data_IF_245707201842
#
_entry.id   IF_245707201842
#
_cell.length_a   1.000
_cell.length_b   1.000
_cell.length_c   1.000
_cell.angle_alpha   90.00
_cell.angle_beta   90.00
_cell.angle_gamma   90.00
#
_symmetry.space_group_name_H-M   'P 1'
#
loop_
_entity.id
_entity.type
_entity.pdbx_description
1 polymer ?
#
# COMPACT_ATOMS: atom_id res chain seq x y z
N UNK A 1 9.48 -4.74 -11.44
CA UNK A 1 10.69 -3.62 -11.36
C UNK A 1 10.40 -2.97 -13.28
N UNK A 2 10.46 -3.80 -13.74
CA UNK A 2 10.39 -2.99 -15.22
C UNK A 2 9.25 -2.10 -15.29
N UNK A 3 8.12 -2.14 -14.84
CA UNK A 3 7.06 -1.26 -15.26
C UNK A 3 6.96 -0.10 -14.39
N UNK A 4 7.48 -0.58 -13.08
CA UNK A 4 7.79 1.13 -12.22
C UNK A 4 9.11 1.97 -12.91
N UNK A 5 10.34 1.43 -13.47
CA UNK A 5 11.58 2.05 -13.93
C UNK A 5 11.05 3.08 -15.33
N UNK A 6 9.94 2.35 -15.68
CA UNK A 6 9.34 2.63 -17.03
C UNK A 6 8.26 3.83 -17.38
N UNK A 7 7.44 3.11 -16.01
CA UNK A 7 6.28 3.72 -16.16
C UNK A 7 5.90 4.99 -15.15
N UNK A 8 6.82 4.75 -14.40
CA UNK A 8 6.88 6.13 -13.35
C UNK A 8 7.51 7.61 -13.66
N UNK A 9 6.61 8.53 -14.40
CA UNK A 9 7.12 9.76 -15.02
C UNK A 9 7.94 10.41 -13.93
N UNK A 10 7.67 10.44 -12.73
CA UNK A 10 8.44 11.30 -11.66
C UNK A 10 9.86 10.99 -11.48
N UNK A 11 10.53 11.32 -11.20
CA UNK A 11 12.07 11.15 -10.83
C UNK A 11 12.20 10.23 -9.69
N UNK A 12 12.82 8.63 -9.51
CA UNK A 12 12.79 8.09 -8.99
C UNK A 12 14.54 8.13 -8.59
N UNK A 13 14.61 8.54 -7.13
CA UNK A 13 16.25 8.26 -6.98
C UNK A 13 16.63 6.97 -6.12
N UNK A 14 16.03 6.51 -5.55
CA UNK A 14 16.33 5.19 -5.20
C UNK A 14 14.94 4.07 -4.69
N UNK A 15 15.16 2.54 -5.71
CA UNK A 15 14.10 2.00 -5.03
C UNK A 15 14.56 0.82 -4.23
N UNK A 16 13.81 1.35 -3.24
CA UNK A 16 13.42 0.20 -1.89
C UNK A 16 12.85 -1.21 -2.29
N UNK A 17 13.65 -1.99 -2.03
CA UNK A 17 12.41 -3.71 -1.77
C UNK A 17 12.22 -3.96 0.02
N UNK A 18 11.36 -3.97 0.54
CA UNK A 18 11.43 -4.14 1.96
C UNK A 18 10.26 -5.67 2.01
N UNK A 19 10.75 -6.80 2.63
CA UNK A 19 10.53 -7.86 2.40
C UNK A 19 10.73 -8.81 3.56
N UNK A 20 10.14 -9.79 4.40
CA UNK A 20 11.49 -10.67 4.95
C UNK A 20 12.59 -10.57 4.55
N UNK A 21 13.62 -11.40 5.66
CA UNK A 21 14.63 -11.75 4.87
C UNK A 21 14.55 -13.24 4.01
N UNK A 22 14.84 -12.98 3.08
CA UNK A 22 15.32 -14.07 1.86
C UNK A 22 16.35 -13.72 1.35
N UNK A 23 17.51 -14.78 1.26
CA UNK A 23 18.40 -14.37 0.23
C UNK A 23 18.50 -14.18 -0.93
N UNK A 24 17.60 -15.05 -1.45
CA UNK A 24 17.42 -14.49 -3.02
C UNK A 24 16.80 -13.38 -3.65
N UNK A 25 16.09 -12.44 -2.60
CA UNK A 25 15.30 -11.36 -2.47
C UNK A 25 16.82 -10.40 -2.59
N UNK A 26 17.22 -10.52 -1.54
CA UNK A 26 18.83 -9.76 -1.42
C UNK A 26 19.96 -9.40 -2.45
N UNK A 27 20.00 -10.83 -3.21
CA UNK A 27 20.64 -11.02 -4.22
C UNK A 27 20.06 -10.36 -5.62
N UNK A 28 19.17 -10.55 -5.44
CA UNK A 28 17.91 -9.68 -6.75
C UNK A 28 18.29 -8.12 -6.37
N UNK A 29 18.12 -7.68 -4.84
CA UNK A 29 18.36 -6.13 -4.99
C UNK A 29 20.06 -5.78 -5.19
N UNK A 30 20.99 -7.00 -4.72
CA UNK A 30 21.98 -6.28 -5.28
C UNK A 30 22.66 -6.21 -6.93
N UNK A 31 21.82 -7.17 -7.46
CA UNK A 31 22.10 -7.68 -8.80
C UNK A 31 21.50 -6.40 -9.82
N UNK A 32 20.38 -5.55 -8.97
CA UNK A 32 20.15 -4.47 -9.59
C UNK A 32 20.23 -3.44 -9.21
N UNK A 33 21.16 -3.02 -8.22
CA UNK A 33 21.42 -1.71 -7.88
C UNK A 33 20.39 -1.29 -7.01
N UNK A 34 19.57 -2.27 -6.24
CA UNK A 34 17.94 -1.73 -5.49
C UNK A 34 18.55 -1.76 -3.59
N UNK A 35 17.75 -1.11 -2.89
CA UNK A 35 17.93 -0.89 -1.73
C UNK A 35 17.18 -2.20 -0.89
N UNK A 36 17.95 -3.01 -0.44
CA UNK A 36 16.85 -4.04 0.69
C UNK A 36 16.92 -3.45 1.80
N UNK A 37 15.63 -3.58 2.98
CA UNK A 37 15.06 -3.30 3.69
C UNK A 37 14.33 -4.57 4.53
N UNK A 38 15.04 -5.07 5.61
CA UNK A 38 14.24 -5.78 6.32
C UNK A 38 13.58 -5.48 6.87
N UNK A 39 12.20 -6.33 6.62
CA UNK A 39 10.58 -5.77 7.11
C UNK A 39 10.88 -5.48 8.98
N UNK A 40 11.54 -6.38 9.20
CA UNK A 40 11.55 -6.78 11.35
C UNK A 40 12.57 -5.41 11.56
N UNK A 41 13.13 -4.87 10.84
CA UNK A 41 14.23 -3.86 11.32
C UNK A 41 13.24 -2.40 11.68
N UNK A 42 12.47 -2.22 11.10
CA UNK A 42 11.12 -1.40 11.24
C UNK A 42 10.48 -0.67 12.32
N UNK A 43 10.43 -1.87 13.09
CA UNK A 43 9.57 -1.88 14.40
C UNK A 43 10.28 -2.06 15.64
N UNK A 44 10.30 -2.15 16.62
CA UNK A 44 10.59 -2.70 17.82
C UNK A 44 9.59 -4.02 18.16
N UNK A 45 8.86 -4.26 17.44
CA UNK A 45 7.89 -5.47 17.23
C UNK A 45 7.66 -6.21 16.09
N UNK A 46 7.10 -7.85 16.03
CA UNK A 46 7.29 -8.54 14.76
C UNK A 46 6.15 -8.53 14.57
N UNK A 47 5.49 -9.11 13.49
CA UNK A 47 3.88 -9.47 13.66
C UNK A 47 3.71 -10.07 14.60
N UNK A 48 4.15 -11.30 15.12
CA UNK A 48 3.62 -12.65 15.88
C UNK A 48 3.43 -11.69 17.40
N UNK A 49 3.30 -10.43 17.69
CA UNK A 49 3.74 -9.93 18.62
C UNK A 49 2.18 -9.45 18.98
N UNK A 50 1.50 -8.95 17.62
CA UNK A 50 0.20 -8.14 17.63
C UNK A 50 -1.11 -9.43 17.49
N UNK A 51 -0.70 -10.56 17.24
CA UNK A 51 -1.79 -11.89 17.76
C UNK A 51 -3.48 -11.22 16.99
N UNK A 52 -3.29 -11.01 16.06
CA UNK A 52 -4.61 -10.23 15.68
C UNK A 52 -5.54 -11.54 14.45
N UNK A 53 -6.20 -12.27 15.65
CA UNK A 53 -6.63 -13.30 15.12
C UNK A 53 -7.86 -12.41 14.45
N UNK A 54 -8.27 -13.05 13.69
CA UNK A 54 -9.75 -12.70 13.01
C UNK A 54 -10.64 -13.29 12.04
N UNK A 55 -11.91 -13.02 12.46
CA UNK A 55 -13.04 -14.33 11.82
C UNK A 55 -13.23 -15.57 12.29
N UNK A 56 -14.18 -16.39 12.24
CA UNK A 56 -14.48 -17.61 12.43
C UNK A 56 -13.66 -18.52 12.76
N UNK A 57 -12.65 -18.82 11.22
CA UNK A 57 -11.82 -19.18 11.47
C UNK A 57 -10.16 -19.22 12.13
N UNK A 58 -10.04 -17.86 12.99
CA UNK A 58 -9.28 -17.90 13.57
C UNK A 58 -7.93 -17.64 12.87
N UNK A 59 -8.34 -16.76 11.78
CA UNK A 59 -6.79 -16.75 10.80
C UNK A 59 -6.00 -15.80 11.39
N UNK A 60 -5.02 -15.66 11.34
CA UNK A 60 -3.54 -15.06 12.11
C UNK A 60 -3.08 -14.10 10.53
N UNK A 61 -3.85 -12.68 10.96
CA UNK A 61 -3.23 -11.36 9.93
C UNK A 61 -2.44 -10.46 10.81
N UNK A 62 -1.62 -10.87 11.32
CA UNK A 62 -0.71 -10.50 11.68
C UNK A 62 0.25 -9.48 10.69
N UNK A 63 0.64 -11.05 10.36
CA UNK A 63 1.95 -10.72 8.92
C UNK A 63 1.24 -9.27 8.06
N UNK A 64 -0.18 -9.12 7.42
CA UNK A 64 -0.92 -8.51 6.75
C UNK A 64 -1.08 -7.78 7.48
N UNK A 65 -1.84 -6.95 8.75
CA UNK A 65 -1.77 -5.68 9.19
C UNK A 65 -0.25 -5.11 9.50
N UNK A 66 0.32 -5.82 9.84
CA UNK A 66 2.24 -5.51 9.92
C UNK A 66 2.65 -4.64 8.52
N UNK A 67 2.47 -5.56 7.36
CA UNK A 67 2.60 -4.40 5.78
C UNK A 67 1.98 -3.22 6.02
N UNK A 68 1.11 -2.92 6.68
CA UNK A 68 -0.09 -1.60 6.70
C UNK A 68 0.56 -1.26 7.33
N UNK A 69 1.23 -0.87 8.18
CA UNK A 69 2.03 -0.51 8.78
C UNK A 69 3.44 0.08 8.62
N UNK A 70 4.00 -1.07 7.82
CA UNK A 70 4.99 -0.12 7.05
C UNK A 70 4.81 0.31 6.02
N UNK A 71 3.97 0.73 5.60
CA UNK A 71 3.38 1.74 4.66
C UNK A 71 3.29 3.18 4.96
N UNK A 72 2.76 2.79 5.80
CA UNK A 72 2.51 4.00 6.59
C UNK A 72 3.55 4.61 7.58
N UNK A 73 4.45 4.01 7.89
CA UNK A 73 5.63 4.32 8.75
C UNK A 73 6.27 5.86 8.36
N UNK A 74 6.35 5.66 7.01
CA UNK A 74 7.47 7.23 6.78
C UNK A 74 8.74 6.55 6.80
N UNK A 75 9.18 5.54 7.75
CA UNK A 75 10.12 5.36 8.35
C UNK A 75 11.42 4.62 6.81
N UNK A 76 11.03 4.18 5.47
CA UNK A 76 11.76 3.97 4.60
C UNK A 76 12.35 5.01 3.60
N UNK A 77 13.21 5.33 2.76
CA UNK A 77 13.94 5.89 1.47
C UNK A 77 14.21 7.36 2.32
N UNK A 78 14.71 8.25 2.22
CA UNK A 78 15.56 9.13 2.13
C UNK A 78 14.53 10.76 1.58
N UNK A 79 13.54 10.47 0.43
CA UNK A 79 12.87 11.72 0.17
C UNK A 79 11.61 11.77 0.76
N UNK A 80 11.10 12.78 0.67
CA UNK A 80 10.07 13.55 1.63
C UNK A 80 8.69 13.31 0.87
N UNK A 81 8.71 12.41 -0.06
CA UNK A 81 7.69 11.91 -0.80
C UNK A 81 8.31 10.64 -1.30
N UNK A 82 7.16 9.39 -1.03
CA UNK A 82 7.72 8.23 -1.62
C UNK A 82 6.75 7.48 -2.66
N UNK A 83 7.13 6.49 -3.48
CA UNK A 83 5.94 5.84 -3.74
C UNK A 83 5.83 4.36 -3.04
N UNK A 84 4.78 4.17 -2.85
CA UNK A 84 4.44 2.76 -2.58
C UNK A 84 3.76 2.13 -3.61
N UNK A 85 4.40 0.97 -3.69
CA UNK A 85 3.31 0.40 -4.98
C UNK A 85 3.74 -1.30 -4.35
N UNK A 86 2.80 -2.01 -4.71
CA UNK A 86 2.48 -3.32 -4.08
C UNK A 86 3.33 -4.71 -4.94
N UNK A 87 3.78 -5.29 -4.11
CA UNK A 87 4.37 -6.29 -4.79
C UNK A 87 3.93 -7.09 -6.24
N UNK A 88 2.82 -7.17 -6.30
CA UNK A 88 2.10 -8.14 -7.11
C UNK A 88 1.01 -6.91 -8.24
N UNK A 89 1.33 -5.53 -8.25
CA UNK A 89 0.72 -4.92 -9.53
C UNK A 89 2.22 -4.37 -10.37
N UNK A 90 1.71 -4.48 -11.35
CA UNK A 90 2.33 -4.09 -12.71
C UNK A 90 2.17 -3.06 -13.04
N UNK A 91 2.86 -1.95 -13.00
CA UNK A 91 2.43 -0.42 -14.12
C UNK A 91 2.85 -1.16 -15.52
N UNK A 92 2.20 -0.92 -16.61
CA UNK A 92 1.99 -1.25 -17.99
C UNK A 92 1.76 0.37 -19.14
N UNK A 93 1.82 1.46 -18.56
CA UNK A 93 1.38 2.90 -19.23
C UNK A 93 1.61 3.67 -18.25
N UNK A 94 2.47 4.99 -18.73
CA UNK A 94 2.60 6.04 -17.32
C UNK A 94 2.25 6.18 -16.59
N UNK A 95 2.14 6.77 -15.24
CA UNK A 95 1.72 7.51 -14.19
C UNK A 95 2.46 8.93 -13.66
N UNK A 96 1.59 9.52 -13.22
CA UNK A 96 2.44 10.38 -12.17
C UNK A 96 1.45 10.65 -11.01
N UNK A 97 2.55 10.41 -10.06
CA UNK A 97 2.33 10.66 -8.58
C UNK A 97 2.62 11.73 -8.13
N UNK A 98 3.33 12.84 -8.29
CA UNK A 98 3.45 14.29 -7.25
C UNK A 98 3.47 15.43 -9.37
N UNK A 99 2.93 16.42 -9.55
CA UNK A 99 2.39 17.16 -10.07
C UNK A 99 3.44 17.77 -10.52
N UNK A 100 3.84 18.95 -11.44
CA UNK A 100 4.79 19.78 -11.17
C UNK A 100 4.67 21.10 -9.86
N UNK A 101 3.34 21.08 -9.35
CA UNK A 101 3.17 22.05 -8.22
C UNK A 101 3.16 21.46 -7.15
N UNK A 102 3.39 20.17 -7.06
CA UNK A 102 3.75 19.49 -5.74
C UNK A 102 2.45 18.50 -5.25
N UNK A 103 1.51 18.60 -5.45
CA UNK A 103 0.26 17.85 -5.55
C UNK A 103 0.16 16.80 -5.62
N UNK A 104 -0.29 15.54 -5.06
CA UNK A 104 -0.19 14.11 -4.99
C UNK A 104 -1.58 13.98 -6.29
N UNK A 105 -1.10 12.86 -6.71
CA UNK A 105 -1.63 11.99 -7.63
C UNK A 105 -2.44 10.86 -7.08
N UNK A 106 -3.79 10.52 -6.46
CA UNK A 106 -3.83 9.51 -5.84
C UNK A 106 -5.22 8.78 -7.03
N UNK A 107 -4.58 7.84 -7.76
CA UNK A 107 -5.54 6.05 -8.11
C UNK A 107 -6.46 5.72 -7.22
N UNK A 108 -7.74 5.49 -7.84
CA UNK A 108 -8.64 5.18 -7.47
C UNK A 108 -9.20 4.26 -8.19
N UNK A 109 -9.64 3.13 -7.36
CA UNK A 109 -10.32 1.71 -7.95
C UNK A 109 -11.61 1.47 -7.89
N UNK A 110 -12.14 0.66 -8.50
CA UNK A 110 -13.75 -0.02 -7.66
C UNK A 110 -13.64 -1.21 -7.15
N UNK A 111 -12.39 -0.96 -6.57
CA UNK A 111 -12.37 -1.89 -5.11
C UNK A 111 -12.78 -1.73 -4.00
N UNK A 112 -14.69 -1.19 -4.03
CA UNK A 112 -15.18 -0.98 -2.54
C UNK A 112 -15.07 -2.17 -1.74
N UNK A 113 -14.75 -2.19 -0.58
CA UNK A 113 -14.65 -2.63 0.96
C UNK A 113 -15.34 -2.06 1.90
N UNK A 114 -16.51 -2.64 2.42
CA UNK A 114 -17.06 -1.31 3.20
C UNK A 114 -16.20 -0.71 4.75
N UNK A 115 -15.60 -2.18 5.75
CA UNK A 115 -14.52 -2.49 6.35
C UNK A 115 -13.32 -1.56 6.31
N UNK A 116 -12.63 -1.24 5.72
CA UNK A 116 -11.81 -0.16 5.35
C UNK A 116 -12.51 1.28 5.64
N UNK A 117 -13.41 1.76 4.62
CA UNK A 117 -14.12 3.02 5.15
C UNK A 117 -14.89 3.22 6.27
N UNK A 118 -15.18 2.17 7.13
CA UNK A 118 -15.62 2.07 8.61
C UNK A 118 -14.02 2.51 9.27
N UNK A 119 -13.48 1.33 8.82
CA UNK A 119 -11.98 2.26 9.99
C UNK A 119 -11.77 3.37 9.78
N UNK A 120 -11.62 3.82 8.72
CA UNK A 120 -11.38 5.37 8.37
C UNK A 120 -12.12 6.26 9.48
N UNK A 121 -13.69 5.95 9.53
CA UNK A 121 -14.28 6.81 10.14
C UNK A 121 -13.97 6.66 11.21
N UNK A 122 -13.84 5.38 11.63
CA UNK A 122 -13.69 5.27 13.33
C UNK A 122 -12.30 5.82 13.84
N UNK A 123 -11.33 5.70 13.26
CA UNK A 123 -9.74 6.24 13.12
C UNK A 123 -9.59 7.83 13.08
N UNK A 124 -10.57 8.61 12.11
CA UNK A 124 -10.78 9.69 12.34
C UNK A 124 -11.30 10.94 12.67
N UNK A 125 -13.15 10.07 12.79
CA UNK A 125 -14.21 10.74 12.27
C UNK A 125 -14.68 11.43 10.98
N UNK A 126 -13.82 11.00 10.15
CA UNK A 126 -14.35 11.39 8.88
C UNK A 126 -15.11 10.20 8.22
N UNK A 127 -16.82 11.05 8.05
CA UNK A 127 -17.09 9.77 7.09
C UNK A 127 -17.08 10.28 5.33
N UNK A 128 -16.84 10.00 4.66
CA UNK A 128 -17.20 9.67 3.26
C UNK A 128 -17.56 8.66 2.53
N UNK A 129 -18.64 9.38 1.57
CA UNK A 129 -18.96 8.43 0.70
C UNK A 129 -18.55 8.79 -0.83
N UNK A 130 -17.72 7.65 -1.25
CA UNK A 130 -16.82 7.70 -2.75
C UNK A 130 -17.18 6.59 -3.36
N UNK A 131 -17.58 6.66 -4.67
CA UNK A 131 -18.13 5.42 -5.47
C UNK A 131 -17.10 4.78 -5.62
N UNK A 132 -15.48 5.22 -5.73
CA UNK A 132 -14.13 4.75 -6.15
C UNK A 132 -13.34 5.06 -4.60
N UNK A 133 -12.44 3.68 -4.37
CA UNK A 133 -11.52 3.21 -3.04
C UNK A 133 -10.07 4.20 -3.54
N UNK A 134 -9.60 4.30 -2.61
CA UNK A 134 -7.98 4.73 -2.87
C UNK A 134 -7.49 3.18 -2.64
N UNK A 135 -7.96 2.17 -2.54
CA UNK A 135 -7.36 1.01 -2.69
C UNK A 135 -6.68 0.90 -4.40
N UNK A 136 -5.35 1.40 -4.91
CA UNK A 136 -5.08 1.38 -6.22
C UNK A 136 -3.64 0.61 -6.18
N UNK A 137 -3.27 0.00 -5.16
CA UNK A 137 -2.25 -1.05 -4.90
C UNK A 137 -0.89 -0.08 -5.46
N UNK A 138 -1.29 1.26 -4.89
CA UNK A 138 0.07 1.85 -5.31
C UNK A 138 -0.32 3.61 -4.88
N UNK A 139 0.46 4.43 -4.23
CA UNK A 139 0.30 5.47 -3.47
C UNK A 139 1.19 6.41 -3.65
N UNK A 140 1.52 7.74 -3.68
CA UNK A 140 2.13 8.44 -2.84
C UNK A 140 2.27 8.81 -2.00
N UNK A 141 3.02 8.38 -0.92
CA UNK A 141 2.89 9.31 0.48
C UNK A 141 4.06 10.90 0.39
N UNK A 142 3.79 10.86 1.73
CA UNK A 142 4.18 12.11 2.64
C UNK A 142 4.72 11.97 3.86
N UNK A 143 6.11 12.13 4.30
CA UNK A 143 6.36 11.63 5.37
C UNK A 143 5.70 13.05 6.57
N UNK A 144 6.21 14.44 6.39
CA UNK A 144 5.34 15.12 6.83
C UNK A 144 3.97 15.09 7.38
N UNK A 145 3.25 14.54 6.32
CA UNK A 145 2.01 14.41 6.22
C UNK A 145 1.15 13.03 7.18
N UNK A 146 2.14 11.63 6.98
CA UNK A 146 2.18 10.99 7.60
C UNK A 146 2.41 10.91 9.28
N UNK A 147 3.22 11.90 9.68
CA UNK A 147 3.42 12.62 11.47
C UNK A 147 2.27 13.38 11.58
N UNK A 148 1.71 14.14 10.64
CA UNK A 148 0.42 14.69 11.21
C UNK A 148 -0.65 13.10 11.45
N UNK A 149 -0.47 12.59 10.68
CA UNK A 149 -1.85 11.63 10.52
C UNK A 149 -1.41 10.94 11.73
N UNK A 150 -0.35 10.40 12.35
CA UNK A 150 -0.11 9.63 13.42
C UNK A 150 0.04 10.38 14.60
N UNK A 151 0.11 11.58 14.79
CA UNK A 151 -0.36 12.83 15.75
C UNK A 151 -1.94 12.38 16.25
N UNK A 152 -2.50 12.95 14.76
CA UNK A 152 -3.78 12.76 15.21
C UNK A 152 -4.37 11.26 15.30
N UNK A 153 -4.15 10.26 15.12
CA UNK A 153 -4.80 9.01 15.76
C UNK A 153 -4.41 9.06 17.40
N UNK A 154 -2.98 9.33 18.07
CA UNK A 154 -2.22 9.15 18.97
C UNK A 154 -2.97 10.45 20.08
N UNK A 155 -3.53 11.08 19.22
CA UNK A 155 -4.37 12.26 20.53
C UNK A 155 -5.61 11.41 20.90
N UNK A 156 -6.35 10.74 20.05
CA UNK A 156 -7.62 9.88 20.28
C UNK A 156 -7.22 8.70 21.75
N UNK A 157 -5.99 8.65 21.90
CA UNK A 157 -6.29 7.48 23.23
C UNK A 157 -5.09 7.57 23.61
N UNK A 158 -4.76 9.08 24.62
CA UNK A 158 -3.93 9.27 25.57
C UNK A 158 -2.94 7.97 25.94
N UNK A 159 -1.67 7.95 25.33
CA UNK A 159 -0.59 7.04 26.36
C UNK A 159 -0.57 5.97 25.32
N UNK A 160 -0.97 5.95 24.10
CA UNK A 160 -1.26 4.73 22.66
C UNK A 160 -0.42 5.36 21.67
N UNK A 161 0.41 4.68 20.97
CA UNK A 161 1.35 4.85 19.38
C UNK A 161 -0.16 4.97 18.18
N UNK A 162 0.34 5.21 17.75
CA UNK A 162 -0.39 5.34 16.30
C UNK A 162 -1.02 3.97 15.65
N UNK A 163 0.17 2.82 16.17
CA UNK A 163 0.05 1.88 15.67
C UNK A 163 -0.94 0.74 16.83
N UNK A 164 -0.19 1.55 18.08
CA UNK A 164 -2.10 0.51 19.17
C UNK A 164 -3.16 1.03 19.20
N UNK A 165 -3.30 2.53 18.96
CA UNK A 165 -4.74 2.98 18.48
C UNK A 165 -5.17 1.95 17.05
N UNK A 166 -4.64 1.87 16.34
CA UNK A 166 -5.05 0.97 14.81
C UNK A 166 -5.51 -0.26 15.57
N UNK A 167 -4.55 -1.29 16.20
CA UNK A 167 -4.58 -2.99 16.57
C UNK A 167 -5.93 -2.76 17.11
N UNK A 168 -6.27 -1.49 18.54
CA UNK A 168 -7.15 -1.39 19.29
C UNK A 168 -8.75 -1.38 18.20
N UNK A 169 -8.73 -0.76 17.11
CA UNK A 169 -9.83 -0.10 16.79
C UNK A 169 -10.05 -1.19 15.80
N UNK A 170 -8.89 -2.47 15.15
CA UNK A 170 -9.35 -3.49 14.28
C UNK A 170 -10.78 -3.94 14.40
N UNK A 171 -11.14 -4.11 13.48
CA UNK A 171 -12.93 -5.62 13.49
C UNK A 171 -12.28 -6.28 13.28
N UNK A 172 -11.83 -7.29 14.31
CA UNK A 172 -11.24 -8.83 14.95
C UNK A 172 -12.09 -9.76 13.87
N UNK A 173 -13.96 -9.31 13.38
CA UNK A 173 -14.28 -10.25 12.55
C UNK A 173 -14.11 -9.94 10.59
N UNK A 174 -13.33 -9.09 10.41
CA UNK A 174 -13.23 -9.05 9.31
C UNK A 174 -11.44 -9.24 9.05
N UNK A 175 -11.79 -9.73 7.92
CA UNK A 175 -10.10 -10.45 7.56
C UNK A 175 -9.45 -9.29 6.78
N UNK A 176 -10.00 -8.22 6.12
CA UNK A 176 -9.20 -7.35 5.94
C UNK A 176 -10.11 -5.90 6.25
N UNK A 177 -9.44 -5.64 7.73
CA UNK A 177 -10.56 -4.36 8.58
C UNK A 177 -10.00 -2.82 8.65
N UNK A 178 -8.89 -2.41 7.91
CA UNK A 178 -8.23 -1.07 7.44
C UNK A 178 -7.44 -1.16 6.33
N UNK A 179 -7.31 -0.06 5.25
CA UNK A 179 -6.24 0.01 4.15
C UNK A 179 -5.52 1.50 4.55
N UNK A 180 -3.89 1.07 4.69
CA UNK A 180 -3.27 2.49 4.18
C UNK A 180 -3.61 3.61 3.64
N UNK A 181 -3.53 2.93 2.01
CA UNK A 181 -4.27 3.69 1.10
C UNK A 181 -5.46 4.31 1.38
N UNK A 182 -6.56 3.67 1.63
CA UNK A 182 -8.02 4.14 2.21
C UNK A 182 -7.45 5.13 3.33
N UNK A 183 -6.76 5.30 4.33
CA UNK A 183 -6.73 5.64 5.38
C UNK A 183 -5.77 7.16 5.06
N UNK A 184 -4.76 7.04 4.83
CA UNK A 184 -4.18 8.15 4.09
C UNK A 184 -4.60 8.83 2.65
N UNK A 185 -5.19 8.46 2.37
CA UNK A 185 -5.83 9.02 0.82
C UNK A 185 -7.04 10.17 1.44
N UNK A 186 -8.02 9.58 2.26
CA UNK A 186 -8.94 10.24 3.01
C UNK A 186 -8.47 11.11 4.15
N UNK A 187 -7.28 10.71 4.75
CA UNK A 187 -6.65 11.83 5.20
C UNK A 187 -5.67 13.39 4.66
N UNK A 188 -5.28 13.00 3.23
CA UNK A 188 -4.68 13.99 2.41
C UNK A 188 -6.23 14.90 2.13
N UNK A 189 -6.24 16.05 2.69
CA UNK A 189 -7.18 17.36 1.52
C UNK A 189 -6.98 17.63 0.51
N UNK A 190 -5.56 17.80 0.05
CA UNK A 190 -5.48 18.86 -1.10
C UNK A 190 -5.08 17.87 -1.92
N UNK A 191 -5.32 16.98 -3.02
CA UNK A 191 -5.06 16.13 -4.03
C UNK A 191 -5.85 16.16 -5.12
N UNK A 192 -4.84 15.56 -6.34
CA UNK A 192 -5.71 15.30 -7.62
C UNK A 192 -6.06 13.71 -7.69
N UNK A 193 -6.90 13.63 -7.73
CA UNK A 193 -8.04 12.22 -7.94
C UNK A 193 -7.79 12.21 -9.58
N UNK A 194 -7.49 10.55 -9.33
CA UNK A 194 -7.42 9.87 -10.90
C UNK A 194 -8.54 8.43 -10.57
N UNK A 195 -9.43 8.53 -11.86
CA UNK A 195 -9.41 7.08 -11.49
C UNK A 195 -8.87 6.06 -12.27
N UNK A 196 -8.60 4.83 -12.02
CA UNK A 196 -7.63 4.00 -12.29
C UNK A 196 -8.63 2.73 -13.34
N UNK A 197 -7.57 2.40 -14.46
CA UNK A 197 -8.02 1.10 -15.08
C UNK A 197 -6.40 0.35 -15.34
N UNK A 198 -7.23 -0.21 -14.22
CA UNK A 198 -6.87 -1.97 -13.45
C UNK A 198 -7.23 -2.92 -14.25
N UNK A 199 -6.69 -4.03 -13.98
CA UNK A 199 -7.15 -5.47 -14.63
C UNK A 199 -6.60 -6.63 -13.53
N UNK A 200 -7.41 -6.94 -12.94
CA UNK A 200 -6.71 -8.30 -11.73
C UNK A 200 -6.80 -9.63 -12.96
N UNK A 201 -5.40 -10.14 -12.34
CA UNK A 201 -5.15 -11.68 -13.65
C UNK A 201 -4.53 -12.35 -12.93
N UNK A 202 -4.99 -13.66 -12.97
CA UNK A 202 -4.62 -14.92 -12.01
C UNK A 202 -3.03 -15.10 -12.35
N UNK A 203 -2.24 -15.73 -11.66
CA UNK A 203 -0.86 -16.19 -11.31
C UNK A 203 -0.27 -16.59 -12.93
N UNK A 204 -1.52 -17.44 -12.98
CA UNK A 204 -1.40 -18.21 -14.39
C UNK A 204 -0.92 -17.82 -16.02
N UNK A 205 -1.64 -16.14 -15.82
CA UNK A 205 -1.60 -15.01 -16.48
C UNK A 205 -0.17 -14.39 -16.55
N UNK A 206 0.89 -14.59 -15.71
CA UNK A 206 2.34 -13.62 -15.34
C UNK A 206 2.94 -14.07 -16.37
N UNK A 207 3.21 -12.92 -17.13
CA UNK A 207 4.10 -13.50 -18.65
C UNK A 207 5.25 -12.07 -18.40
N UNK A 208 6.07 -12.50 -19.36
CA UNK A 208 7.15 -11.00 -19.09
C UNK A 208 6.81 -9.44 -19.48
N UNK A 209 7.44 -8.38 -18.69
CA UNK A 209 6.54 -7.37 -19.36
C UNK A 209 6.57 -6.75 -20.69
N UNK A 210 7.03 -6.98 -21.67
CA UNK A 210 6.87 -6.86 -23.36
C UNK A 210 5.04 -7.90 -23.74
N UNK A 211 5.28 -8.52 -22.94
CA UNK A 211 4.16 -9.39 -23.43
C UNK A 211 2.96 -9.40 -23.16
N UNK A 212 3.09 -8.24 -21.19
CA UNK A 212 2.15 -7.94 -20.70
C UNK A 212 1.78 -6.47 -20.99
N UNK A 213 2.71 -6.02 -21.41
CA UNK A 213 2.11 -4.35 -22.21
C UNK A 213 1.63 -4.81 -23.56
N UNK A 214 2.06 -5.70 -24.50
CA UNK A 214 1.44 -6.28 -25.49
C UNK A 214 -0.17 -6.50 -25.64
N UNK A 215 -0.23 -7.32 -24.45
CA UNK A 215 -2.05 -7.97 -24.09
C UNK A 215 -2.60 -6.89 -23.89
N UNK A 216 -2.12 -5.69 -22.87
CA UNK A 216 -3.30 -5.42 -21.97
C UNK A 216 -2.70 -3.62 -21.86
N UNK A 217 -1.99 -3.09 -22.75
CA UNK A 217 -1.56 -1.71 -22.67
C UNK A 217 -2.39 -0.92 -23.66
N UNK A 218 -3.44 -1.50 -23.70
CA UNK A 218 -4.15 -1.04 -25.26
C UNK A 218 -5.35 -0.14 -24.13
N UNK A 219 -5.92 -0.77 -23.38
CA UNK A 219 -7.24 -0.84 -22.09
C UNK A 219 -6.83 -0.62 -21.10
N UNK A 220 -5.89 -0.99 -20.27
CA UNK A 220 -5.15 -0.94 -19.04
C UNK A 220 -4.12 -0.26 -18.86
N UNK A 221 -3.96 0.49 -18.04
CA UNK A 221 -2.41 1.04 -17.50
C UNK A 221 -2.18 0.42 -16.07
N UNK A 222 -2.74 -0.51 -15.81
CA UNK A 222 -1.79 -1.90 -15.00
C UNK A 222 -2.47 -2.90 -14.65
N UNK A 223 -1.74 -4.02 -14.50
CA UNK A 223 -2.38 -5.12 -14.11
C UNK A 223 -1.88 -5.90 -12.49
N UNK A 224 -2.58 -6.64 -11.90
CA UNK A 224 -2.93 -6.91 -10.48
C UNK A 224 -2.62 -8.13 -10.55
N UNK A 225 -2.24 -9.21 -9.52
CA UNK A 225 -2.08 -10.03 -9.14
C UNK A 225 -2.74 -10.71 -7.87
N UNK A 226 -3.76 -10.40 -7.52
CA UNK A 226 -4.09 -10.10 -6.37
C UNK A 226 -4.26 -11.53 -5.72
N UNK A 227 -3.76 -11.80 -4.18
CA UNK A 227 -3.68 -13.15 -3.50
C UNK A 227 -5.12 -13.40 -3.67
N UNK A 228 -6.26 -13.44 -3.73
CA UNK A 228 -7.27 -13.50 -3.42
C UNK A 228 -8.33 -14.42 -4.68
N UNK A 229 -7.76 -13.70 -5.24
CA UNK A 229 -7.82 -14.40 -6.80
C UNK A 229 -6.88 -15.75 -6.64
N UNK A 230 -5.85 -15.74 -6.55
CA UNK A 230 -5.07 -16.89 -6.71
C UNK A 230 -5.01 -18.00 -5.10
N UNK A 231 -5.88 -17.88 -4.87
CA UNK A 231 -5.57 -18.95 -3.61
C UNK A 231 -4.76 -20.10 -3.84
N UNK A 232 -3.44 -19.95 -3.56
CA UNK A 232 -2.52 -21.29 -3.57
C UNK A 232 -2.94 -22.31 -2.47
N UNK A 233 -3.94 -23.50 -2.33
CA UNK A 233 -4.34 -24.34 -2.11
C UNK A 233 -2.73 -25.20 -1.05
#
# INVERSE_FOLDING_TARGET
>A
MEGVRRCVVNQVKDIYIVSPRDERIIEFCKDRELVYVDEASLFDFSPKDMKLMVGNDKRDRSGWLFQQFIKLSGKIGTCENYLCIDADHILIRPHVFLTTKGLPVFYKSSEYHKPYTDSVEKLTGQKHFAFLSYVAHKMCFNKTKLKELHRVLEEKEEGKTWTQVIIDSYDRREGSGISEFQLYGHYVDRKIERPWLEHDLLYDKLEDYAELCKQYSHRYASVTFPEWMNKIE
#
